data_IF_748916331019
#
_entry.id   IF_748916331019
#
_cell.length_a   1.000
_cell.length_b   1.000
_cell.length_c   1.000
_cell.angle_alpha   90.00
_cell.angle_beta   90.00
_cell.angle_gamma   90.00
#
_symmetry.space_group_name_H-M   'P 1'
#
loop_
_entity.id
_entity.type
_entity.pdbx_description
1 polymer ?
#
# COMPACT_ATOMS: atom_id res chain seq x y z
N UNK A 1 12.44 -17.29 -49.45
CA UNK A 1 12.00 -18.44 -49.55
C UNK A 1 10.38 -18.60 -48.92
N UNK A 2 9.30 -19.31 -48.94
CA UNK A 2 8.49 -18.97 -48.57
C UNK A 2 7.54 -19.98 -47.15
N UNK A 3 6.85 -19.55 -46.42
CA UNK A 3 7.17 -19.44 -45.29
C UNK A 3 8.45 -18.82 -44.69
N UNK A 4 9.10 -17.92 -45.15
CA UNK A 4 10.42 -17.42 -44.59
C UNK A 4 9.54 -15.40 -44.98
N UNK A 5 8.58 -15.25 -45.30
CA UNK A 5 8.33 -13.69 -45.53
C UNK A 5 8.47 -12.89 -44.68
N UNK A 6 9.18 -11.94 -45.04
CA UNK A 6 9.62 -10.50 -43.51
C UNK A 6 9.24 -9.28 -44.17
N UNK A 7 9.28 -8.10 -43.25
CA UNK A 7 9.16 -6.65 -43.98
C UNK A 7 10.23 -6.16 -43.18
N UNK A 8 10.92 -5.57 -43.53
CA UNK A 8 11.97 -4.78 -42.54
C UNK A 8 11.98 -2.94 -42.90
N UNK A 9 11.76 -2.37 -42.16
CA UNK A 9 11.76 -1.04 -42.31
C UNK A 9 12.91 -0.37 -41.52
N UNK A 10 13.90 0.20 -41.96
CA UNK A 10 14.96 0.29 -41.22
C UNK A 10 15.50 1.76 -41.98
N UNK A 11 16.52 2.22 -40.55
CA UNK A 11 17.23 3.69 -41.04
C UNK A 11 18.45 3.40 -40.39
N UNK A 12 19.82 3.85 -40.54
CA UNK A 12 20.99 3.65 -39.87
C UNK A 12 21.19 4.48 -38.63
N UNK A 13 20.45 5.58 -38.42
CA UNK A 13 19.96 6.49 -37.10
C UNK A 13 19.22 5.75 -35.92
N UNK A 14 19.91 6.19 -34.77
CA UNK A 14 19.80 5.75 -33.43
C UNK A 14 20.19 4.53 -33.46
N UNK A 15 21.49 4.06 -33.79
CA UNK A 15 22.33 2.66 -34.28
C UNK A 15 21.69 1.96 -35.19
N UNK A 16 20.34 1.46 -35.17
CA UNK A 16 19.44 0.47 -35.99
C UNK A 16 18.08 0.45 -35.72
N UNK A 17 17.12 2.11 -35.91
CA UNK A 17 16.06 2.13 -35.57
C UNK A 17 15.21 1.30 -36.71
N UNK A 18 14.52 0.56 -36.24
CA UNK A 18 13.36 -0.65 -36.81
C UNK A 18 12.32 -0.81 -36.52
N UNK A 19 11.27 -1.11 -37.57
CA UNK A 19 10.65 -2.05 -37.81
C UNK A 19 10.32 -3.37 -38.79
N UNK A 20 10.69 -4.70 -37.53
CA UNK A 20 10.89 -6.04 -38.26
C UNK A 20 9.23 -6.77 -38.24
N UNK A 21 9.02 -7.40 -39.26
CA UNK A 21 7.79 -8.05 -39.38
C UNK A 21 7.92 -9.47 -40.25
N UNK A 22 7.11 -10.37 -39.30
CA UNK A 22 7.06 -12.09 -39.82
C UNK A 22 8.50 -12.49 -39.59
N UNK A 23 9.04 -13.30 -40.57
CA UNK A 23 10.49 -14.50 -40.19
C UNK A 23 11.62 -13.15 -40.35
N UNK A 24 12.29 -13.00 -38.82
CA UNK A 24 12.90 -11.89 -38.58
C UNK A 24 14.26 -12.37 -38.58
N UNK A 25 15.68 -11.77 -39.81
CA UNK A 25 17.00 -12.32 -39.75
C UNK A 25 17.89 -11.34 -39.43
N UNK A 26 19.10 -12.10 -39.44
CA UNK A 26 20.24 -11.30 -38.97
C UNK A 26 21.06 -10.35 -39.96
N UNK A 27 21.88 -9.78 -39.80
CA UNK A 27 22.63 -9.15 -40.89
C UNK A 27 23.76 -9.85 -41.51
N UNK A 28 23.59 -10.67 -41.43
CA UNK A 28 24.80 -11.23 -42.00
C UNK A 28 24.37 -12.34 -43.52
N UNK A 29 25.73 -11.98 -44.26
CA UNK A 29 25.32 -12.02 -45.61
C UNK A 29 26.36 -13.46 -46.69
N UNK A 30 26.30 -14.05 -47.23
CA UNK A 30 24.68 -14.37 -48.11
C UNK A 30 24.01 -14.60 -47.56
N UNK A 31 24.15 -15.43 -46.61
CA UNK A 31 22.79 -16.26 -45.49
C UNK A 31 22.51 -15.86 -44.40
N UNK A 32 21.40 -14.84 -43.95
CA UNK A 32 21.47 -14.77 -43.19
C UNK A 32 20.49 -15.20 -41.96
N UNK A 33 20.89 -15.87 -40.70
CA UNK A 33 20.26 -16.30 -40.05
C UNK A 33 18.75 -15.66 -39.15
N UNK A 34 17.67 -16.85 -39.00
CA UNK A 34 16.69 -16.51 -38.32
C UNK A 34 17.36 -15.54 -36.81
N UNK A 35 16.42 -14.57 -35.98
CA UNK A 35 16.89 -14.44 -34.78
C UNK A 35 15.17 -13.93 -34.38
N UNK A 36 14.15 -14.26 -34.74
CA UNK A 36 13.33 -14.25 -34.50
C UNK A 36 12.10 -14.52 -35.28
N UNK A 37 10.60 -14.48 -34.43
CA UNK A 37 9.72 -14.57 -35.54
C UNK A 37 8.10 -13.43 -34.80
N UNK A 38 7.18 -12.79 -35.32
CA UNK A 38 6.61 -12.01 -35.33
C UNK A 38 6.72 -10.41 -35.78
N UNK A 39 7.03 -9.48 -34.47
CA UNK A 39 7.02 -8.08 -34.80
C UNK A 39 8.23 -7.75 -33.88
N UNK A 40 9.10 -6.74 -34.18
CA UNK A 40 10.19 -6.44 -32.81
C UNK A 40 10.11 -4.83 -33.99
N UNK A 41 9.68 -3.58 -32.80
CA UNK A 41 10.22 -2.35 -33.23
C UNK A 41 11.56 -2.21 -32.01
N UNK A 42 12.34 -1.86 -32.59
CA UNK A 42 13.46 -1.61 -31.76
C UNK A 42 14.41 -0.27 -32.36
N UNK A 43 15.47 0.00 -31.34
CA UNK A 43 15.89 1.41 -31.46
C UNK A 43 17.43 1.61 -30.37
N UNK A 44 17.83 1.63 -30.51
CA UNK A 44 19.22 2.41 -29.52
C UNK A 44 18.60 3.71 -28.89
N UNK A 45 17.93 5.05 -29.52
CA UNK A 45 17.58 6.05 -28.61
C UNK A 45 16.40 5.14 -27.72
N UNK A 46 15.50 6.27 -27.91
CA UNK A 46 14.44 6.42 -26.93
C UNK A 46 13.24 5.78 -27.90
N UNK A 47 12.31 5.11 -27.35
CA UNK A 47 10.89 4.66 -28.08
C UNK A 47 9.59 5.35 -26.98
N UNK A 48 9.16 5.89 -28.03
CA UNK A 48 7.63 5.91 -27.46
C UNK A 48 6.14 5.69 -28.27
N UNK A 49 5.65 4.90 -27.56
CA UNK A 49 4.17 4.42 -27.92
C UNK A 49 3.69 5.45 -27.27
N UNK A 50 2.73 6.52 -28.17
CA UNK A 50 1.73 7.37 -27.55
C UNK A 50 0.11 7.14 -28.42
N UNK A 51 -1.02 6.85 -27.57
CA UNK A 51 -2.29 6.51 -28.24
C UNK A 51 -3.35 7.38 -27.03
N UNK A 52 -3.70 8.78 -28.23
CA UNK A 52 -4.54 9.51 -27.46
C UNK A 52 -5.91 9.25 -26.69
N UNK A 53 -6.06 8.08 -27.09
CA UNK A 53 -7.64 7.21 -27.13
C UNK A 53 -7.10 6.12 -25.83
N UNK A 54 -6.12 5.81 -25.93
CA UNK A 54 -5.65 4.75 -24.80
C UNK A 54 -4.60 3.75 -25.44
N UNK A 55 -3.93 2.69 -24.47
CA UNK A 55 -3.24 1.60 -25.25
C UNK A 55 -4.01 0.08 -24.57
N UNK A 56 -4.06 -0.21 -25.29
CA UNK A 56 -3.76 -2.22 -25.10
C UNK A 56 -2.81 -2.85 -25.74
N UNK A 57 -2.59 -3.14 -24.58
CA UNK A 57 -1.03 -4.11 -25.01
C UNK A 57 -1.73 -5.45 -24.24
N UNK A 58 -1.48 -6.53 -25.07
CA UNK A 58 -1.97 -8.09 -25.01
C UNK A 58 -1.57 -9.06 -25.23
N UNK A 59 -0.99 -10.08 -25.16
CA UNK A 59 -0.98 -11.32 -25.59
C UNK A 59 -2.14 -12.58 -25.73
N UNK A 60 -3.17 -12.13 -25.89
CA UNK A 60 -4.06 -12.68 -26.03
C UNK A 60 -4.25 -13.21 -27.71
N UNK A 61 -4.36 -14.21 -28.29
CA UNK A 61 -4.58 -14.96 -29.89
C UNK A 61 -5.47 -14.26 -30.31
N UNK A 62 -4.99 -13.56 -31.26
CA UNK A 62 -6.15 -13.20 -32.17
C UNK A 62 -5.98 -13.96 -33.86
N UNK A 63 -6.15 -14.53 -34.14
CA UNK A 63 -6.07 -15.63 -35.25
C UNK A 63 -6.26 -14.71 -36.45
N UNK A 64 -5.46 -15.12 -37.48
CA UNK A 64 -5.98 -13.90 -39.07
C UNK A 64 -6.35 -12.37 -38.46
N UNK A 65 -5.97 -12.04 -37.28
CA UNK A 65 -6.84 -10.56 -37.08
C UNK A 65 -8.20 -10.89 -37.46
N UNK A 66 -9.29 -11.78 -37.18
CA UNK A 66 -10.32 -12.15 -37.63
C UNK A 66 -11.66 -10.95 -36.54
N UNK A 67 -10.84 -10.00 -35.92
CA UNK A 67 -11.65 -9.67 -34.76
C UNK A 67 -11.44 -8.26 -34.66
N UNK A 68 -11.99 -7.43 -33.72
CA UNK A 68 -11.66 -6.03 -33.75
C UNK A 68 -10.47 -5.42 -33.47
N UNK A 69 -9.88 -4.52 -33.44
CA UNK A 69 -8.22 -4.27 -32.67
C UNK A 69 -8.44 -4.05 -31.58
N UNK A 70 -9.67 -3.80 -30.80
CA UNK A 70 -9.61 -4.07 -29.41
C UNK A 70 -10.31 -4.59 -29.05
N UNK A 71 -10.87 -5.95 -29.47
CA UNK A 71 -11.15 -7.10 -28.53
C UNK A 71 -10.49 -7.55 -27.56
N UNK A 72 -11.38 -7.39 -26.49
CA UNK A 72 -10.89 -7.59 -25.55
C UNK A 72 -11.83 -8.30 -23.96
N UNK A 73 -12.41 -8.86 -24.84
CA UNK A 73 -13.31 -9.91 -24.30
C UNK A 73 -13.15 -10.85 -23.13
N UNK A 74 -12.15 -11.29 -23.26
CA UNK A 74 -11.15 -12.10 -22.40
C UNK A 74 -10.53 -11.47 -20.69
N UNK A 75 -10.20 -10.13 -21.68
CA UNK A 75 -10.07 -8.98 -20.44
C UNK A 75 -11.09 -8.52 -19.55
N UNK A 76 -12.24 -8.24 -20.27
CA UNK A 76 -13.32 -7.89 -19.35
C UNK A 76 -13.38 -8.45 -18.63
N UNK A 77 -13.77 -10.34 -18.68
CA UNK A 77 -13.81 -11.18 -17.19
C UNK A 77 -12.68 -11.31 -16.26
N UNK A 78 -11.46 -10.35 -16.77
CA UNK A 78 -11.05 -10.90 -15.78
C UNK A 78 -10.80 -9.52 -14.77
N UNK A 79 -10.90 -8.26 -15.30
CA UNK A 79 -11.53 -7.04 -14.70
C UNK A 79 -12.79 -6.86 -13.61
N UNK A 80 -13.78 -8.00 -14.46
CA UNK A 80 -14.84 -7.92 -13.47
C UNK A 80 -14.30 -9.07 -12.30
N UNK A 81 -13.80 -10.14 -12.59
CA UNK A 81 -13.40 -11.21 -11.49
C UNK A 81 -12.56 -10.36 -10.13
N UNK A 82 -11.52 -9.39 -10.77
CA UNK A 82 -10.86 -8.72 -9.93
C UNK A 82 -11.41 -7.81 -9.35
N UNK A 83 -12.67 -6.76 -9.80
CA UNK A 83 -13.53 -5.94 -9.24
C UNK A 83 -14.53 -6.88 -8.03
N UNK A 84 -14.80 -8.27 -8.66
CA UNK A 84 -15.78 -8.81 -7.55
C UNK A 84 -15.25 -9.49 -6.53
N UNK A 85 -14.05 -9.51 -6.48
CA UNK A 85 -12.97 -9.94 -5.12
C UNK A 85 -12.65 -8.77 -4.66
N UNK A 86 -12.59 -7.35 -4.72
CA UNK A 86 -12.35 -6.44 -3.95
C UNK A 86 -13.64 -6.19 -3.68
N UNK A 87 -14.90 -6.28 -4.24
CA UNK A 87 -16.10 -6.14 -3.16
C UNK A 87 -16.40 -6.64 -2.22
N UNK A 88 -16.12 -7.43 -2.46
CA UNK A 88 -16.54 -9.29 -1.51
C UNK A 88 -15.47 -8.95 -0.34
N UNK A 89 -14.35 -8.76 -0.41
CA UNK A 89 -13.16 -8.90 0.51
C UNK A 89 -13.74 -6.72 1.61
N UNK A 90 -14.06 -5.97 0.85
CA UNK A 90 -14.09 -4.85 1.67
C UNK A 90 -15.64 -4.85 1.78
N UNK A 91 -16.39 -5.65 1.68
CA UNK A 91 -17.46 -5.52 2.24
C UNK A 91 -17.32 -6.83 3.70
N UNK A 92 -16.38 -7.73 3.87
CA UNK A 92 -16.34 -8.67 4.67
C UNK A 92 -15.72 -8.11 6.08
N UNK A 93 -14.80 -7.30 5.62
CA UNK A 93 -13.96 -5.85 6.18
C UNK A 93 -14.52 -4.81 7.07
N UNK A 94 -15.65 -4.02 6.03
CA UNK A 94 -16.24 -3.38 6.69
C UNK A 94 -17.53 -3.73 7.50
N UNK A 95 -17.89 -5.62 7.46
CA UNK A 95 -18.97 -6.04 8.21
C UNK A 95 -18.33 -6.00 9.94
N UNK A 96 -17.02 -6.05 9.59
CA UNK A 96 -15.96 -7.05 10.66
C UNK A 96 -15.33 -5.50 11.65
N UNK A 97 -16.19 -4.58 10.88
CA UNK A 97 -15.65 -2.41 11.45
C UNK A 97 -14.24 -2.36 11.17
N UNK A 98 -13.48 -2.98 10.11
CA UNK A 98 -12.15 -3.12 9.38
C UNK A 98 -12.80 -1.87 8.21
N UNK A 99 -11.40 -0.80 8.11
CA UNK A 99 -11.53 -0.37 6.76
C UNK A 99 -11.89 -0.64 5.20
N UNK A 100 -13.06 -0.35 4.76
CA UNK A 100 -13.01 -0.62 3.47
C UNK A 100 -11.98 -0.83 2.27
N UNK A 101 -11.62 -1.37 1.17
CA UNK A 101 -11.01 -0.75 0.30
C UNK A 101 -12.02 -0.02 -0.77
N UNK A 102 -11.47 0.93 -1.56
CA UNK A 102 -11.74 1.89 -2.28
C UNK A 102 -12.41 0.84 -3.63
N UNK A 103 -13.13 0.02 -3.43
CA UNK A 103 -13.86 -0.67 -4.65
C UNK A 103 -14.47 0.63 -5.77
N UNK A 104 -14.75 1.65 -5.05
CA UNK A 104 -15.63 2.53 -6.24
C UNK A 104 -14.79 3.18 -7.20
N UNK A 105 -13.79 3.18 -6.78
CA UNK A 105 -12.42 4.03 -7.83
C UNK A 105 -11.67 2.63 -8.86
N UNK A 106 -11.96 1.45 -8.22
CA UNK A 106 -11.49 0.56 -9.09
C UNK A 106 -12.43 -0.11 -10.12
N UNK A 107 -13.77 0.37 -9.48
CA UNK A 107 -15.36 0.19 -10.41
C UNK A 107 -15.00 1.39 -11.41
N UNK A 108 -14.71 2.47 -11.61
CA UNK A 108 -14.39 3.83 -11.92
C UNK A 108 -13.29 3.59 -13.07
N UNK A 109 -12.46 2.44 -12.97
CA UNK A 109 -11.43 2.23 -13.23
C UNK A 109 -11.56 0.95 -14.56
N UNK A 110 -12.43 0.07 -14.44
CA UNK A 110 -13.06 -0.81 -15.12
C UNK A 110 -13.65 0.02 -16.16
N UNK A 111 -14.75 1.10 -15.48
CA UNK A 111 -15.59 1.71 -16.52
C UNK A 111 -14.90 2.49 -18.21
N UNK A 112 -13.53 3.06 -17.35
CA UNK A 112 -12.29 3.64 -18.31
C UNK A 112 -11.60 2.64 -19.50
N UNK A 113 -11.17 1.55 -18.91
CA UNK A 113 -10.37 0.43 -19.49
C UNK A 113 -11.41 -0.43 -20.30
N UNK A 114 -12.90 -0.75 -20.14
CA UNK A 114 -13.60 -1.41 -20.73
C UNK A 114 -13.79 -0.89 -22.00
N UNK A 115 -13.48 -1.16 -22.96
CA UNK A 115 -12.90 -0.51 -24.44
C UNK A 115 -12.13 0.66 -24.91
N UNK A 116 -11.11 0.85 -23.52
CA UNK A 116 -10.98 1.70 -23.79
C UNK A 116 -11.42 3.40 -23.80
N UNK A 117 -12.85 3.32 -23.48
CA UNK A 117 -13.63 4.44 -23.25
C UNK A 117 -12.98 5.77 -22.89
N UNK A 118 -11.74 5.76 -22.37
CA UNK A 118 -11.10 6.64 -22.17
C UNK A 118 -10.07 6.24 -21.87
N UNK A 119 -8.87 7.57 -21.97
CA UNK A 119 -7.30 7.03 -22.16
C UNK A 119 -6.60 6.61 -21.26
N UNK A 120 -6.70 5.25 -20.70
CA UNK A 120 -6.11 4.28 -20.19
C UNK A 120 -4.49 3.64 -20.96
N UNK A 121 -4.37 2.43 -19.95
CA UNK A 121 -3.67 1.90 -20.52
C UNK A 121 -3.87 -0.14 -19.36
N UNK A 122 -3.90 -0.77 -20.27
CA UNK A 122 -4.86 -1.91 -20.55
C UNK A 122 -3.68 -3.00 -20.90
N UNK A 123 -2.96 -3.55 -19.92
CA UNK A 123 -1.95 -4.70 -20.22
C UNK A 123 -2.62 -6.46 -19.72
N UNK A 124 -2.70 -7.36 -20.47
CA UNK A 124 -3.25 -8.63 -20.45
C UNK A 124 -2.27 -8.91 -20.97
N UNK A 125 -1.91 -10.72 -19.95
CA UNK A 125 -1.49 -11.71 -20.61
C UNK A 125 -2.20 -13.00 -20.09
N UNK A 126 -2.50 -14.06 -20.45
CA UNK A 126 -3.09 -15.18 -20.47
C UNK A 126 -2.15 -16.03 -18.94
N UNK A 127 -1.06 -16.05 -19.86
CA UNK A 127 0.01 -16.94 -19.05
C UNK A 127 0.90 -16.12 -17.89
N UNK A 128 -0.01 -14.42 -17.51
CA UNK A 128 1.05 -13.91 -16.50
C UNK A 128 2.06 -12.91 -16.78
N UNK A 129 2.41 -11.38 -16.45
CA UNK A 129 2.98 -10.32 -16.38
C UNK A 129 3.97 -9.99 -15.47
N UNK A 130 5.08 -10.19 -16.31
CA UNK A 130 6.75 -9.79 -15.06
C UNK A 130 6.94 -8.45 -15.21
N UNK A 131 6.93 -7.60 -14.43
CA UNK A 131 7.70 -6.21 -14.41
C UNK A 131 8.63 -6.05 -12.97
N UNK A 132 9.90 -5.81 -13.94
CA UNK A 132 11.07 -6.53 -13.50
C UNK A 132 11.86 -5.80 -13.64
N UNK A 133 13.14 -4.97 -13.13
CA UNK A 133 14.04 -3.93 -12.99
C UNK A 133 15.24 -4.30 -11.66
N UNK A 134 16.30 -4.34 -12.50
CA UNK A 134 17.72 -4.48 -11.44
C UNK A 134 17.77 -2.77 -10.35
N UNK A 135 16.80 -2.07 -10.97
CA UNK A 135 16.38 -0.71 -10.38
C UNK A 135 15.33 -0.63 -9.84
N UNK A 136 14.95 0.28 -9.44
CA UNK A 136 13.96 0.50 -8.36
C UNK A 136 12.78 0.85 -9.08
N UNK A 137 11.23 -0.07 -8.93
CA UNK A 137 10.51 -0.32 -9.64
C UNK A 137 9.04 0.58 -8.37
N UNK A 138 8.65 1.35 -9.17
CA UNK A 138 7.74 2.40 -8.92
C UNK A 138 6.18 2.03 -9.27
N UNK A 139 5.01 1.60 -8.60
CA UNK A 139 3.47 1.65 -8.81
C UNK A 139 2.99 2.68 -7.76
N UNK A 140 2.27 3.95 -8.68
CA UNK A 140 1.69 4.86 -7.52
C UNK A 140 0.46 5.51 -8.69
N UNK A 141 -0.66 5.94 -8.11
CA UNK A 141 -1.26 6.42 -8.63
C UNK A 141 -1.66 8.26 -7.36
N UNK A 142 -1.96 9.26 -8.14
CA UNK A 142 -1.56 10.57 -7.87
C UNK A 142 -2.62 11.32 -6.91
N UNK A 143 -3.44 11.06 -7.21
CA UNK A 143 -5.22 11.21 -6.40
C UNK A 143 -6.52 9.84 -6.27
N UNK A 144 -5.97 8.61 -6.61
CA UNK A 144 -6.77 7.27 -6.53
C UNK A 144 -6.06 6.51 -5.75
N UNK A 145 -6.40 5.54 -5.85
CA UNK A 145 -6.36 4.12 -4.85
C UNK A 145 -5.24 3.24 -6.09
N UNK A 146 -4.12 2.38 -5.37
CA UNK A 146 -3.76 1.53 -6.26
C UNK A 146 -4.12 0.31 -5.62
N UNK A 147 -4.85 -0.75 -6.79
CA UNK A 147 -5.24 -1.59 -6.24
C UNK A 147 -4.44 -2.78 -6.55
N UNK A 148 -4.33 -3.88 -5.65
CA UNK A 148 -3.64 -5.35 -6.01
C UNK A 148 -4.55 -6.28 -5.37
N UNK A 149 -5.34 -6.96 -6.46
CA UNK A 149 -6.11 -8.16 -6.12
C UNK A 149 -5.54 -9.55 -6.70
N UNK A 150 -5.64 -10.15 -5.84
CA UNK A 150 -5.57 -11.33 -6.21
C UNK A 150 -6.27 -13.21 -6.19
N UNK A 151 -6.45 -13.46 -6.79
CA UNK A 151 -7.52 -15.02 -6.64
C UNK A 151 -7.20 -15.89 -5.71
N UNK A 152 -6.14 -15.65 -5.51
CA UNK A 152 -5.06 -16.84 -4.50
C UNK A 152 -4.54 -16.02 -2.90
N UNK A 153 -2.75 -15.83 -3.41
CA UNK A 153 -2.46 -15.49 -2.50
C UNK A 153 -1.65 -14.09 -3.45
N UNK A 154 -1.32 -12.63 -2.23
CA UNK A 154 -0.38 -11.70 -2.29
C UNK A 154 0.83 -11.63 -1.20
N UNK A 155 1.78 -12.11 -1.66
CA UNK A 155 3.03 -12.46 -1.47
C UNK A 155 3.97 -11.04 -1.54
N UNK A 156 4.18 -10.69 -0.01
CA UNK A 156 5.43 -9.38 -0.35
C UNK A 156 6.65 -10.23 0.21
N UNK A 157 7.65 -9.81 -0.52
CA UNK A 157 8.82 -10.18 0.22
C UNK A 157 10.12 -9.42 -0.45
N UNK A 158 10.53 -9.29 1.22
CA UNK A 158 11.88 -8.22 0.57
C UNK A 158 12.78 -8.81 1.81
N UNK A 159 14.42 -8.37 1.62
CA UNK A 159 15.15 -8.81 2.01
C UNK A 159 15.75 -7.76 2.85
N UNK A 160 15.43 -6.99 2.95
CA UNK A 160 16.02 -5.51 3.83
C UNK A 160 14.20 -5.93 4.76
N UNK A 161 13.43 -4.45 4.42
CA UNK A 161 12.49 -3.99 5.05
C UNK A 161 11.46 -4.34 4.46
N UNK A 162 9.64 -4.66 5.35
CA UNK A 162 8.29 -3.83 4.14
C UNK A 162 7.84 -2.96 5.45
N UNK A 163 8.00 -1.89 4.82
CA UNK A 163 8.00 -0.50 5.61
C UNK A 163 6.23 -0.33 4.92
N UNK A 164 5.48 -0.29 5.96
CA UNK A 164 3.76 -0.04 5.60
C UNK A 164 3.20 1.30 6.27
N UNK A 165 3.07 2.56 5.87
CA UNK A 165 2.78 4.12 6.12
C UNK A 165 1.10 4.52 5.87
N UNK A 166 0.69 4.60 6.77
CA UNK A 166 -0.68 4.68 6.12
C UNK A 166 -1.12 6.58 6.19
N UNK A 167 -1.53 7.58 5.64
CA UNK A 167 -1.66 9.24 6.05
C UNK A 167 -2.67 8.85 6.76
N UNK A 168 -3.71 8.35 6.80
CA UNK A 168 -4.82 8.23 8.19
C UNK A 168 -4.81 7.15 8.83
N UNK A 169 -4.98 6.08 8.16
CA UNK A 169 -4.68 4.42 8.70
C UNK A 169 -4.13 3.38 8.14
N UNK A 170 -3.73 2.41 8.93
CA UNK A 170 -3.25 1.13 8.49
C UNK A 170 -4.25 -0.27 9.08
N UNK A 171 -5.16 -0.88 8.01
CA UNK A 171 -6.26 -1.49 8.48
C UNK A 171 -5.71 -3.03 7.73
N UNK A 172 -5.16 -4.15 8.59
CA UNK A 172 -5.50 -5.14 8.65
C UNK A 172 -6.56 -6.02 8.84
N UNK A 173 -7.05 -7.00 8.07
CA UNK A 173 -8.15 -7.97 8.01
C UNK A 173 -7.82 -9.04 7.17
N UNK A 174 -8.26 -10.04 7.92
CA UNK A 174 -8.32 -11.62 7.82
C UNK A 174 -9.48 -12.32 7.95
N UNK A 175 -10.44 -13.07 6.93
CA UNK A 175 -11.55 -13.11 7.10
C UNK A 175 -11.63 -14.92 7.69
N UNK A 176 -11.29 -15.49 7.40
CA UNK A 176 -11.02 -17.36 8.19
C UNK A 176 -10.02 -18.14 8.83
N UNK A 177 -8.57 -17.74 8.41
CA UNK A 177 -7.64 -18.62 9.11
C UNK A 177 -6.70 -17.31 10.14
N UNK A 178 -7.30 -16.49 10.59
CA UNK A 178 -6.62 -15.41 11.47
C UNK A 178 -5.31 -14.93 10.82
N UNK A 179 -4.92 -13.68 11.95
CA UNK A 179 -3.83 -13.17 11.68
C UNK A 179 -2.48 -13.89 12.54
N UNK A 180 -1.57 -13.80 11.99
CA UNK A 180 0.08 -13.99 12.87
C UNK A 180 0.91 -13.09 12.41
N UNK A 181 1.43 -12.68 13.94
CA UNK A 181 2.84 -11.96 13.56
C UNK A 181 3.89 -11.92 14.25
N UNK A 182 5.27 -12.10 14.06
CA UNK A 182 6.06 -12.61 14.32
C UNK A 182 7.42 -12.51 13.74
N UNK A 183 8.60 -11.91 15.08
CA UNK A 183 9.76 -11.58 15.65
C UNK A 183 10.43 -12.73 15.40
N UNK A 184 10.93 -13.45 14.48
CA UNK A 184 12.41 -14.53 14.27
C UNK A 184 12.98 -14.03 15.55
N UNK A 185 13.52 -12.61 14.64
CA UNK A 185 14.45 -12.14 15.49
C UNK A 185 14.51 -10.63 15.81
N UNK A 186 15.06 -9.76 17.02
CA UNK A 186 14.27 -8.54 17.32
C UNK A 186 13.24 -8.85 18.12
N UNK A 187 12.83 -6.52 18.82
CA UNK A 187 11.52 -6.74 19.07
C UNK A 187 10.11 -6.68 18.26
N UNK A 188 9.40 -7.30 18.79
CA UNK A 188 7.95 -6.90 18.64
C UNK A 188 7.63 -5.60 19.32
N UNK A 189 7.38 -4.52 18.84
CA UNK A 189 6.63 -3.57 19.13
C UNK A 189 5.45 -2.95 18.80
N UNK A 190 4.39 -2.96 19.51
CA UNK A 190 3.15 -2.35 19.33
C UNK A 190 2.71 -0.95 20.02
N UNK A 191 2.24 0.11 19.77
CA UNK A 191 1.84 1.29 20.12
C UNK A 191 0.76 2.12 19.44
N UNK A 192 0.38 2.76 20.65
CA UNK A 192 -0.71 3.52 20.11
C UNK A 192 -0.39 5.19 20.88
N UNK A 193 0.09 5.54 20.22
CA UNK A 193 1.30 6.98 20.32
C UNK A 193 0.47 8.37 21.18
N UNK A 194 -0.98 8.68 20.53
CA UNK A 194 -1.44 9.49 21.03
C UNK A 194 -3.20 8.87 21.23
N UNK A 195 -3.27 7.85 21.15
CA UNK A 195 -4.59 7.15 21.53
C UNK A 195 -4.49 5.24 22.02
N UNK A 196 -6.03 4.94 22.39
CA UNK A 196 -5.98 3.80 23.44
C UNK A 196 -5.24 2.71 21.85
N UNK A 197 -4.79 1.64 22.72
CA UNK A 197 -4.74 0.31 22.12
C UNK A 197 -5.50 -0.48 23.13
N UNK A 198 -6.15 -1.47 22.10
CA UNK A 198 -7.42 -2.19 22.19
C UNK A 198 -7.23 -3.85 22.10
N UNK A 199 -7.21 -4.82 22.98
CA UNK A 199 -7.11 -5.86 22.66
C UNK A 199 -8.13 -6.75 23.04
N UNK A 200 -8.66 -7.39 22.43
CA UNK A 200 -10.37 -7.91 22.92
C UNK A 200 -10.08 -9.51 21.64
N UNK A 201 -10.42 -10.50 22.72
CA UNK A 201 -10.65 -11.94 21.81
C UNK A 201 -11.98 -12.38 22.52
N UNK A 202 -12.53 -13.55 21.72
CA UNK A 202 -14.11 -13.68 22.05
C UNK A 202 -13.35 -15.04 22.69
N UNK A 203 -12.91 -15.95 23.06
CA UNK A 203 -12.08 -16.51 23.75
C UNK A 203 -10.62 -16.33 24.51
N UNK A 204 -10.11 -16.84 24.99
CA UNK A 204 -8.77 -16.71 25.84
C UNK A 204 -7.80 -15.52 25.09
N UNK A 205 -7.18 -14.95 26.04
CA UNK A 205 -6.44 -14.18 25.85
C UNK A 205 -5.04 -14.55 26.57
N UNK A 206 -3.45 -15.17 26.23
CA UNK A 206 -2.80 -15.60 26.65
C UNK A 206 -1.86 -14.54 26.35
N UNK A 207 -0.71 -14.25 27.64
CA UNK A 207 0.40 -12.84 27.84
C UNK A 207 1.20 -13.86 28.78
N UNK A 208 2.05 -14.43 27.79
CA UNK A 208 3.39 -14.89 27.90
C UNK A 208 4.57 -14.74 27.81
N UNK A 209 5.56 -14.79 28.99
CA UNK A 209 7.57 -14.35 28.96
C UNK A 209 7.41 -15.89 29.37
N UNK A 210 8.27 -16.90 28.27
CA UNK A 210 8.73 -17.93 28.63
C UNK A 210 10.45 -17.83 29.63
N UNK A 211 10.63 -17.17 29.39
CA UNK A 211 12.08 -16.78 29.95
C UNK A 211 12.66 -15.39 30.74
N UNK A 212 12.04 -14.60 30.63
CA UNK A 212 11.42 -13.19 31.03
C UNK A 212 10.25 -13.06 31.97
N UNK A 213 10.24 -11.85 32.12
CA UNK A 213 9.27 -10.97 33.04
C UNK A 213 7.76 -10.46 32.12
N UNK A 214 6.89 -10.47 33.04
CA UNK A 214 5.95 -9.68 32.30
C UNK A 214 5.34 -8.32 32.87
N UNK A 215 5.61 -7.32 32.46
CA UNK A 215 5.07 -5.54 32.95
C UNK A 215 4.30 -5.04 32.57
N UNK A 216 3.01 -4.92 33.84
CA UNK A 216 2.12 -4.07 33.65
C UNK A 216 1.87 -2.59 34.35
N UNK A 217 2.29 -1.60 33.37
CA UNK A 217 2.52 -0.34 34.31
C UNK A 217 1.19 0.66 33.87
N UNK A 218 0.76 1.32 34.88
CA UNK A 218 0.05 2.42 34.10
C UNK A 218 0.32 3.72 35.04
N UNK A 219 -0.21 4.66 33.94
CA UNK A 219 -0.46 5.83 35.14
C UNK A 219 -1.08 6.04 36.32
N UNK A 220 -2.13 6.41 35.94
CA UNK A 220 -3.23 6.24 36.49
C UNK A 220 -3.72 5.18 37.42
N UNK A 221 -4.08 4.06 36.79
CA UNK A 221 -4.69 2.75 37.17
C UNK A 221 -5.03 1.52 36.64
N UNK A 222 -4.37 0.64 37.18
CA UNK A 222 -4.65 -0.60 36.86
C UNK A 222 -5.72 -1.31 37.55
N UNK A 223 -6.99 -1.73 36.59
CA UNK A 223 -7.81 -3.47 36.98
C UNK A 223 -7.68 -4.12 36.38
N UNK A 224 -7.52 -5.40 37.48
CA UNK A 224 -7.99 -6.43 36.89
C UNK A 224 -9.04 -7.27 37.29
N UNK A 225 -9.89 -8.19 36.72
CA UNK A 225 -11.59 -8.22 36.92
C UNK A 225 -11.80 -9.20 36.28
N UNK A 226 -12.72 -10.37 37.07
CA UNK A 226 -13.33 -11.65 36.69
C UNK A 226 -14.25 -11.69 37.69
N UNK A 227 -15.58 -12.01 36.92
CA UNK A 227 -16.95 -12.66 38.11
C UNK A 227 -17.40 -11.62 38.58
N UNK A 228 -17.23 -10.28 38.58
CA UNK A 228 -17.61 -9.31 39.47
C UNK A 228 -16.68 -9.56 41.21
N UNK A 229 -15.49 -9.90 40.81
CA UNK A 229 -13.93 -9.90 41.69
C UNK A 229 -13.07 -8.91 40.81
N UNK A 230 -12.11 -8.65 41.87
CA UNK A 230 -11.44 -7.79 41.10
C UNK A 230 -10.10 -7.35 42.11
N UNK A 231 -8.84 -6.73 41.40
CA UNK A 231 -7.77 -6.38 41.99
C UNK A 231 -7.36 -4.98 41.35
N UNK A 232 -7.74 -3.66 42.11
CA UNK A 232 -7.31 -2.22 41.52
C UNK A 232 -5.96 -1.70 41.99
N UNK A 233 -5.25 -0.95 41.46
CA UNK A 233 -3.98 -0.67 41.87
C UNK A 233 -4.11 1.28 41.31
N UNK A 234 -4.30 1.90 42.58
CA UNK A 234 -4.63 3.18 41.95
C UNK A 234 -4.49 4.56 43.10
N UNK A 235 -3.70 5.49 42.76
CA UNK A 235 -3.17 6.49 43.62
C UNK A 235 -1.87 5.63 44.97
N UNK A 236 -1.20 4.59 44.52
CA UNK A 236 -0.43 3.87 45.39
C UNK A 236 -1.46 3.29 46.13
N UNK A 237 -2.37 2.94 45.68
CA UNK A 237 -3.55 1.82 46.71
C UNK A 237 -3.66 0.31 45.88
N UNK A 238 -3.90 -0.57 46.71
CA UNK A 238 -4.43 -1.59 46.41
C UNK A 238 -5.16 -1.96 46.78
N UNK A 239 -6.69 -2.31 46.11
CA UNK A 239 -7.71 -2.67 46.64
C UNK A 239 -8.37 -3.97 46.21
N UNK A 240 -8.71 -4.77 46.89
CA UNK A 240 -9.08 -6.13 46.14
C UNK A 240 -10.85 -6.39 47.46
N UNK A 241 -11.15 -6.83 45.90
CA UNK A 241 -13.34 -6.65 45.95
C UNK A 241 -13.41 -7.83 45.36
N UNK A 242 -14.43 -8.54 46.42
CA UNK A 242 -15.24 -9.22 45.54
C UNK A 242 -16.49 -9.77 46.56
N UNK A 243 -17.73 -10.58 46.17
CA UNK A 243 -18.49 -10.38 45.95
C UNK A 243 -18.61 -12.27 47.10
N UNK A 244 -18.13 -12.73 46.52
CA UNK A 244 -17.57 -13.90 47.55
C UNK A 244 -16.40 -14.07 48.59
N UNK A 245 -15.44 -15.15 48.79
CA UNK A 245 -14.38 -14.97 49.59
C UNK A 245 -13.29 -14.53 49.55
N UNK A 246 -12.06 -13.71 49.28
CA UNK A 246 -10.72 -13.47 49.52
C UNK A 246 -10.15 -14.89 50.21
N UNK A 247 -9.50 -15.72 49.57
CA UNK A 247 -9.28 -17.26 50.32
C UNK A 247 -7.44 -16.84 50.01
N UNK A 248 -6.55 -16.89 51.38
CA UNK A 248 -5.97 -16.35 51.40
C UNK A 248 -4.70 -17.92 51.91
N UNK A 249 -4.03 -19.04 51.07
CA UNK A 249 -3.82 -19.87 51.13
C UNK A 249 -1.92 -19.20 51.46
N UNK A 250 -1.26 -19.03 52.70
CA UNK A 250 -0.16 -18.88 52.59
C UNK A 250 0.84 -19.48 54.16
N UNK A 251 1.67 -19.53 54.04
CA UNK A 251 2.54 -20.13 55.07
C UNK A 251 2.87 -18.88 56.12
N UNK A 252 2.57 -17.53 55.65
CA UNK A 252 3.19 -16.74 56.54
C UNK A 252 2.59 -14.96 55.58
N UNK A 253 1.92 -14.24 56.48
CA UNK A 253 1.31 -12.92 55.63
C UNK A 253 2.00 -11.75 56.61
N UNK A 254 3.26 -10.89 56.70
CA UNK A 254 3.61 -10.34 57.37
C UNK A 254 2.92 -8.72 56.39
N UNK A 255 2.59 -7.87 57.65
CA UNK A 255 2.09 -6.21 57.50
C UNK A 255 3.49 -5.74 57.99
N UNK A 256 4.10 -5.32 56.96
CA UNK A 256 5.52 -4.42 57.39
C UNK A 256 5.68 -3.05 56.76
N UNK A 257 5.94 -2.16 57.10
CA UNK A 257 5.94 -0.83 56.74
C UNK A 257 5.90 -0.43 55.57
N UNK A 258 5.08 0.82 54.62
CA UNK A 258 4.85 0.82 53.20
C UNK A 258 5.94 1.21 52.68
N UNK A 259 6.21 0.64 51.32
CA UNK A 259 6.91 0.45 50.58
C UNK A 259 6.40 1.02 48.88
N UNK A 260 7.64 1.49 48.27
CA UNK A 260 7.26 1.77 46.63
C UNK A 260 8.18 1.73 46.14
N UNK A 261 7.48 1.18 44.32
CA UNK A 261 7.96 1.32 43.47
C UNK A 261 8.25 2.21 42.43
N UNK A 262 8.46 3.44 42.11
CA UNK A 262 8.39 4.31 40.98
C UNK A 262 8.54 3.50 39.42
N UNK A 263 7.55 2.92 38.78
CA UNK A 263 8.16 2.51 37.49
C UNK A 263 8.10 3.73 36.84
N UNK A 264 9.12 4.32 35.65
CA UNK A 264 9.34 5.29 34.80
C UNK A 264 8.25 4.97 33.78
N UNK A 265 7.49 6.00 33.28
CA UNK A 265 6.48 6.53 32.60
C UNK A 265 6.99 6.74 31.09
N UNK A 266 6.88 5.68 30.43
CA UNK A 266 7.48 5.84 29.07
C UNK A 266 7.03 7.23 28.09
N UNK A 267 7.59 7.79 28.07
CA UNK A 267 7.56 9.20 26.93
C UNK A 267 7.37 8.66 25.59
N UNK A 268 6.15 9.03 24.91
CA UNK A 268 5.44 8.63 23.44
C UNK A 268 6.33 9.92 22.55
N UNK A 269 7.12 9.74 21.14
CA UNK A 269 7.56 10.60 20.78
C UNK A 269 5.91 11.35 19.94
N UNK A 270 6.09 12.68 19.75
CA UNK A 270 5.29 13.84 18.81
C UNK A 270 5.23 13.59 17.65
N UNK A 271 5.03 13.70 16.41
CA UNK A 271 4.72 14.25 15.28
C UNK A 271 3.59 15.08 15.20
N UNK A 272 4.30 15.94 14.25
CA UNK A 272 3.07 17.31 13.63
C UNK A 272 3.05 16.87 12.14
N UNK A 273 1.61 17.23 11.69
CA UNK A 273 1.04 17.54 10.48
C UNK A 273 0.44 18.56 10.61
N UNK A 274 0.29 18.73 8.91
CA UNK A 274 -0.61 19.85 8.27
C UNK A 274 -0.37 19.75 6.88
N UNK A 275 -1.60 20.86 6.41
CA UNK A 275 -2.08 20.70 4.65
C UNK A 275 -2.01 22.17 4.73
N UNK A 276 -1.46 23.16 3.70
CA UNK A 276 -1.87 24.28 3.41
C UNK A 276 -2.70 24.98 2.52
N UNK A 277 -3.74 25.75 2.20
CA UNK A 277 -4.63 26.29 0.70
C UNK A 277 -3.29 27.12 -0.07
N UNK A 278 -3.45 26.87 -1.00
CA UNK A 278 -2.66 28.43 -1.51
C UNK A 278 -3.57 28.69 -2.54
N UNK A 279 -3.39 30.27 -2.11
CA UNK A 279 -4.35 31.21 -2.39
C UNK A 279 -3.93 32.26 -3.30
N UNK A 280 -4.52 32.59 -4.24
CA UNK A 280 -3.83 33.82 -5.40
C UNK A 280 -4.00 35.44 -4.07
N UNK A 281 -2.56 35.97 -4.79
CA UNK A 281 -1.93 37.07 -3.38
C UNK A 281 -3.20 38.06 -3.58
N UNK A 282 -3.31 38.34 -4.54
CA UNK A 282 -4.64 39.79 -5.22
C UNK A 282 -6.33 39.52 -4.58
N UNK A 283 -6.17 37.87 -5.34
CA UNK A 283 -7.85 37.70 -5.08
C UNK A 283 -8.84 37.20 -3.69
N UNK A 284 -7.33 36.45 -3.19
CA UNK A 284 -7.52 35.99 -1.92
C UNK A 284 -8.52 34.20 -2.28
N UNK A 285 -8.33 34.24 -4.00
CA UNK A 285 -9.38 32.88 -4.14
C UNK A 285 -8.18 31.66 -4.15
N UNK A 286 -8.59 29.84 -3.55
CA UNK A 286 -8.35 29.55 -3.69
C UNK A 286 -7.76 28.91 -5.49
N UNK A 287 -5.97 28.60 -5.31
CA UNK A 287 -5.51 28.06 -6.69
C UNK A 287 -5.52 26.55 -6.57
N UNK A 288 -6.84 25.97 -7.52
CA UNK A 288 -6.96 24.63 -7.72
C UNK A 288 -5.69 23.86 -8.94
N UNK A 289 -5.35 22.47 -8.67
CA UNK A 289 -4.79 22.38 -9.85
C UNK A 289 -3.28 23.32 -10.09
N UNK A 290 -2.53 23.96 -8.92
CA UNK A 290 -1.32 24.59 -9.30
C UNK A 290 -0.29 23.18 -8.97
N UNK A 291 1.02 23.96 -9.85
CA UNK A 291 2.01 22.76 -8.85
C UNK A 291 3.06 23.81 -7.82
N UNK A 292 3.08 23.07 -6.84
CA UNK A 292 3.75 24.00 -5.72
C UNK A 292 4.69 23.01 -5.24
N UNK A 293 5.50 23.81 -4.50
CA UNK A 293 7.12 23.44 -3.80
C UNK A 293 6.93 23.42 -2.19
N UNK A 294 7.05 22.72 -1.10
CA UNK A 294 7.04 23.32 0.37
C UNK A 294 8.53 22.34 0.56
N UNK A 295 9.10 23.57 1.05
CA UNK A 295 10.54 23.11 1.61
C UNK A 295 10.21 23.34 3.26
N UNK A 296 10.76 22.06 4.21
CA UNK A 296 10.72 22.15 5.81
C UNK A 296 12.37 23.00 6.21
N UNK A 297 12.80 23.20 7.60
CA UNK A 297 13.07 24.30 8.23
C UNK A 297 15.10 22.94 7.99
N UNK A 298 14.62 21.81 7.91
CA UNK A 298 15.44 20.68 8.11
C UNK A 298 15.82 20.29 6.51
N UNK A 299 15.00 21.15 5.55
CA UNK A 299 15.36 20.82 3.99
C UNK A 299 14.98 19.78 3.06
N UNK A 300 13.91 19.47 3.86
CA UNK A 300 13.14 18.57 3.17
C UNK A 300 12.29 19.11 1.90
N UNK A 301 12.02 18.39 0.75
CA UNK A 301 11.19 19.28 -0.31
C UNK A 301 10.16 18.25 -0.64
N UNK A 302 9.08 18.66 -0.65
CA UNK A 302 7.58 18.19 -1.03
C UNK A 302 7.00 18.85 -2.22
N UNK A 303 6.93 18.14 -3.19
CA UNK A 303 6.67 18.45 -4.72
C UNK A 303 5.54 18.21 -4.83
N UNK A 304 4.02 18.71 -5.77
CA UNK A 304 2.41 18.33 -5.90
C UNK A 304 2.12 19.24 -6.80
N UNK A 305 0.63 18.82 -6.93
CA UNK A 305 -0.40 19.78 -7.75
C UNK A 305 -1.44 19.84 -6.55
N UNK A 306 -2.19 21.02 -6.40
CA UNK A 306 -2.92 21.36 -5.48
C UNK A 306 -4.51 20.44 -5.61
N UNK A 307 -5.50 20.07 -4.78
CA UNK A 307 -6.48 19.74 -4.85
C UNK A 307 -7.45 20.74 -5.59
N UNK A 308 -8.90 20.25 -6.33
CA UNK A 308 -10.02 21.34 -6.43
C UNK A 308 -10.40 22.24 -5.53
N UNK A 309 -9.93 22.59 -3.97
CA UNK A 309 -10.22 23.53 -3.20
C UNK A 309 -9.05 24.41 -3.15
N UNK A 310 -7.56 23.76 -4.13
CA UNK A 310 -6.35 24.32 -3.85
C UNK A 310 -5.35 24.06 -2.79
N UNK A 311 -6.14 22.77 -2.02
CA UNK A 311 -5.47 22.33 -0.81
C UNK A 311 -3.78 21.73 -1.42
N UNK A 312 -3.05 22.04 -0.59
CA UNK A 312 -1.84 21.07 -1.02
C UNK A 312 -2.13 19.23 0.13
N UNK A 313 -0.77 18.01 -0.13
CA UNK A 313 -0.84 17.07 0.44
C UNK A 313 -0.72 17.45 1.70
N UNK A 314 -1.36 16.98 2.98
CA UNK A 314 -0.55 16.79 4.16
C UNK A 314 0.93 16.42 4.26
N UNK A 315 1.49 17.63 5.07
CA UNK A 315 3.35 17.25 5.31
C UNK A 315 3.17 16.92 6.91
N UNK A 316 4.45 16.12 7.00
CA UNK A 316 4.34 15.22 8.30
C UNK A 316 5.96 15.50 8.59
N UNK A 317 6.28 16.23 9.97
CA UNK A 317 7.19 16.65 10.37
C UNK A 317 7.53 16.03 11.73
N UNK A 318 8.88 16.19 12.49
CA UNK A 318 9.17 15.52 13.59
C UNK A 318 9.25 16.38 14.56
N UNK A 319 9.32 18.15 14.11
CA UNK A 319 9.24 19.24 15.45
C UNK A 319 8.21 20.39 14.02
N UNK A 320 8.05 21.26 14.91
CA UNK A 320 6.53 22.48 14.47
C UNK A 320 8.00 23.40 13.89
N UNK A 321 8.40 23.37 12.94
CA UNK A 321 9.65 24.27 11.87
C UNK A 321 8.62 25.00 10.93
N UNK A 322 9.30 26.74 10.79
CA UNK A 322 8.84 27.08 9.62
C UNK A 322 8.82 26.35 8.53
N UNK A 323 8.13 26.76 7.71
CA UNK A 323 8.03 25.62 5.63
C UNK A 323 8.03 27.26 5.30
N UNK A 324 8.75 26.76 3.98
CA UNK A 324 8.73 27.72 2.84
C UNK A 324 7.97 26.93 1.62
N UNK A 325 7.12 27.99 1.18
CA UNK A 325 5.71 27.00 0.22
C UNK A 325 6.12 28.63 -1.14
N UNK A 326 6.31 27.98 -2.29
CA UNK A 326 5.90 28.21 -3.86
C UNK A 326 5.35 27.58 -4.35
N UNK A 327 4.95 28.22 -5.05
CA UNK A 327 3.35 27.84 -6.27
C UNK A 327 4.02 27.63 -7.65
N UNK A 328 4.04 27.11 -9.02
CA UNK A 328 4.24 27.68 -10.16
C UNK A 328 3.03 27.48 -10.97
#
# INVERSE_FOLDING_TARGET
ERGKEHIKLSTEYGGKSQLNLGHLVDGQRPHPNQRGEGFELRTDDWGAIRAGKGLFISADQQTKASGQQLDMSAVIEQLETALSIAKSLSKAAEISQGKPGDSAGQAVLNQVLEGLKKPGILMHAPQGIGIISPETVRVASGHHSVGVIAGKNADISALKDITAVGGESVSLFAQRSGMKLFAHQGKLEIQAQDDELSALAKKDIDITSAEGKVTINASREIVLSSGGGYIRIKDGNIELGCPGNILLKAANVQKIGAENINAPVPVLPRGFSGFFTLKDQDSGQALPHKRYRITTADGQVFEGVSDENGKTVEIHTSTPDKLNIEHF
#
